data_IF_110581802885
#
_entry.id   IF_110581802885
#
_cell.length_a   1.000
_cell.length_b   1.000
_cell.length_c   1.000
_cell.angle_alpha   90.00
_cell.angle_beta   90.00
_cell.angle_gamma   90.00
#
_symmetry.space_group_name_H-M   'P 1'
#
loop_
_entity.id
_entity.type
_entity.pdbx_description
1 polymer ?
#
# COMPACT_ATOMS: atom_id res chain seq x y z
N UNK A 1 10.93 -17.15 32.20
CA UNK A 1 10.92 -15.84 32.22
C UNK A 1 9.79 -15.74 31.60
N UNK A 2 8.56 -14.78 32.27
CA UNK A 2 7.60 -14.23 31.70
C UNK A 2 7.92 -12.91 30.61
N UNK A 3 7.44 -13.17 29.72
CA UNK A 3 7.56 -12.19 28.29
C UNK A 3 7.03 -11.03 29.05
N UNK A 4 7.80 -10.26 28.03
CA UNK A 4 7.71 -8.44 28.29
C UNK A 4 6.17 -7.98 27.96
N UNK A 5 5.18 -7.77 28.36
CA UNK A 5 3.94 -7.53 28.49
C UNK A 5 3.95 -6.33 26.59
N UNK A 6 2.82 -6.69 25.72
CA UNK A 6 2.74 -6.18 25.04
C UNK A 6 2.61 -4.86 25.01
N UNK A 7 2.47 -3.83 24.17
CA UNK A 7 1.61 -2.66 23.87
C UNK A 7 0.41 -2.34 24.59
N UNK A 8 -0.42 -3.62 24.60
CA UNK A 8 -1.71 -3.20 24.58
C UNK A 8 -2.03 -3.77 26.05
N UNK A 9 -0.83 -4.30 26.58
CA UNK A 9 -1.26 -5.01 28.34
C UNK A 9 -1.12 -3.58 29.00
N UNK A 10 0.55 -2.91 28.30
CA UNK A 10 0.96 -1.46 28.58
C UNK A 10 -0.01 -0.57 28.85
N UNK A 11 -0.97 -0.22 27.26
CA UNK A 11 -1.90 0.32 27.46
C UNK A 11 -3.09 0.65 28.81
N UNK A 12 -3.40 -1.23 28.96
CA UNK A 12 -4.30 -1.89 30.20
C UNK A 12 -3.74 -1.07 31.38
N UNK A 13 -2.84 -1.23 31.63
CA UNK A 13 -2.24 -0.95 32.64
C UNK A 13 -1.80 0.77 33.02
N UNK A 14 -2.03 1.21 32.01
CA UNK A 14 -1.61 2.82 32.06
C UNK A 14 -0.17 3.28 31.96
N UNK A 15 0.56 2.38 31.82
CA UNK A 15 2.13 2.19 31.75
C UNK A 15 2.80 3.02 30.20
N UNK A 16 2.10 3.17 29.02
CA UNK A 16 2.30 3.68 28.08
C UNK A 16 3.47 4.86 28.56
N UNK A 17 4.93 5.44 27.41
CA UNK A 17 5.16 6.84 27.99
C UNK A 17 5.11 7.34 27.34
N UNK A 18 3.82 7.53 26.25
CA UNK A 18 3.60 8.95 25.57
C UNK A 18 2.24 9.32 25.80
N UNK A 19 1.24 8.34 25.36
CA UNK A 19 -0.15 8.59 25.48
C UNK A 19 -0.63 7.69 26.91
N UNK A 20 -2.02 8.00 27.30
CA UNK A 20 -2.85 7.41 28.04
C UNK A 20 -4.05 6.73 27.23
N UNK A 21 -4.89 5.73 27.48
CA UNK A 21 -5.43 5.02 26.57
C UNK A 21 -6.70 5.01 27.56
N UNK A 22 -7.93 5.04 26.96
CA UNK A 22 -9.25 5.38 27.86
C UNK A 22 -10.54 4.53 26.81
N UNK A 23 -9.90 2.98 27.13
CA UNK A 23 -11.46 1.37 26.91
C UNK A 23 -12.40 2.20 27.07
N UNK A 24 -12.82 2.49 27.55
CA UNK A 24 -14.50 2.91 28.04
C UNK A 24 -14.70 4.15 26.67
N UNK A 25 -13.68 4.68 25.32
CA UNK A 25 -14.22 5.20 24.50
C UNK A 25 -14.05 4.24 23.23
N UNK A 26 -13.81 3.37 23.45
CA UNK A 26 -14.16 2.03 22.51
C UNK A 26 -15.40 2.30 21.48
N UNK A 27 -16.01 1.84 22.42
CA UNK A 27 -17.24 1.95 22.15
C UNK A 27 -18.06 3.14 21.46
N UNK A 28 -17.64 4.27 22.19
CA UNK A 28 -17.71 5.21 21.15
C UNK A 28 -17.45 5.90 19.86
N UNK A 29 -16.13 5.30 19.47
CA UNK A 29 -15.23 4.99 18.30
C UNK A 29 -15.95 4.65 17.26
N UNK A 30 -16.11 2.83 17.88
CA UNK A 30 -17.06 1.54 17.26
C UNK A 30 -18.25 3.09 16.71
N UNK A 31 -19.24 3.08 17.29
CA UNK A 31 -20.50 3.91 17.20
C UNK A 31 -20.29 4.87 15.74
N UNK A 32 -18.93 5.36 16.28
CA UNK A 32 -19.14 6.99 15.43
C UNK A 32 -18.50 5.78 13.90
N UNK A 33 -18.11 5.27 14.12
CA UNK A 33 -17.79 4.26 12.50
C UNK A 33 -18.72 3.75 12.02
N UNK A 34 -20.10 2.92 12.79
CA UNK A 34 -20.46 2.31 12.13
C UNK A 34 -22.16 3.54 12.10
N UNK A 35 -21.95 4.68 12.50
CA UNK A 35 -22.51 6.06 12.23
C UNK A 35 -22.34 6.12 10.39
N UNK A 36 -21.34 6.65 10.35
CA UNK A 36 -20.47 6.62 9.06
C UNK A 36 -21.12 5.93 7.89
N UNK A 37 -20.88 4.91 8.28
CA UNK A 37 -21.44 3.19 7.36
C UNK A 37 -23.01 3.42 7.00
N UNK A 38 -23.54 3.77 8.32
CA UNK A 38 -24.95 3.94 7.94
C UNK A 38 -25.61 5.22 7.22
N UNK A 39 -25.17 6.10 7.36
CA UNK A 39 -25.02 7.53 6.89
C UNK A 39 -24.56 7.10 5.32
N UNK A 40 -23.54 6.47 4.57
CA UNK A 40 -23.17 6.41 3.43
C UNK A 40 -23.70 5.27 2.69
N UNK A 41 -24.44 4.48 3.56
CA UNK A 41 -24.76 3.04 2.60
C UNK A 41 -26.11 2.58 3.38
N UNK A 42 -27.31 2.34 2.56
CA UNK A 42 -28.46 1.53 2.91
C UNK A 42 -28.03 0.16 3.08
N UNK A 43 -29.13 -0.09 4.45
CA UNK A 43 -29.06 -1.30 5.41
C UNK A 43 -28.77 -2.85 4.26
N UNK A 44 -29.26 -2.98 3.29
CA UNK A 44 -29.53 -3.58 2.10
C UNK A 44 -28.21 -3.69 1.71
N UNK A 45 -27.35 -2.62 1.01
CA UNK A 45 -25.91 -2.75 0.81
C UNK A 45 -24.78 -3.03 1.56
N UNK A 46 -24.55 -3.04 2.55
CA UNK A 46 -23.82 -3.21 4.18
C UNK A 46 -23.18 -4.26 3.86
N UNK A 47 -24.04 -5.40 3.42
CA UNK A 47 -22.95 -6.80 2.71
C UNK A 47 -22.46 -6.57 1.63
N UNK A 48 -22.37 -5.40 1.08
CA UNK A 48 -22.23 -6.03 -0.47
C UNK A 48 -20.85 -4.48 -0.60
N UNK A 49 -20.56 -3.82 0.75
CA UNK A 49 -19.43 -2.98 0.65
C UNK A 49 -18.42 -3.49 0.26
N UNK A 50 -17.63 -2.63 -1.41
CA UNK A 50 -15.91 -2.76 -1.27
C UNK A 50 -15.13 -2.52 -0.42
N UNK A 51 -14.11 -3.30 -0.20
CA UNK A 51 -13.49 -3.91 0.76
C UNK A 51 -12.35 -2.38 0.09
N UNK A 52 -11.51 -1.97 1.52
CA UNK A 52 -10.88 -0.78 1.23
C UNK A 52 -9.47 -1.30 0.47
N UNK A 53 -9.86 -1.15 -1.12
CA UNK A 53 -7.94 -1.51 -1.67
C UNK A 53 -7.82 -0.37 -2.55
N UNK A 54 -6.82 -0.81 -3.33
CA UNK A 54 -6.62 0.40 -4.28
C UNK A 54 -7.21 0.49 -5.13
N UNK A 55 -8.10 -0.34 -5.63
CA UNK A 55 -9.02 -0.47 -7.15
C UNK A 55 -9.72 0.65 -6.72
N UNK A 56 -10.33 1.46 -5.54
CA UNK A 56 -10.94 2.44 -5.24
C UNK A 56 -10.64 3.84 -5.49
N UNK A 57 -9.13 3.71 -5.73
CA UNK A 57 -8.19 4.76 -5.84
C UNK A 57 -8.56 5.01 -7.38
N UNK A 58 -8.76 4.00 -8.14
CA UNK A 58 -8.85 4.39 -9.75
C UNK A 58 -10.43 5.09 -10.11
N UNK A 59 -11.40 4.75 -9.22
CA UNK A 59 -12.93 5.05 -9.40
C UNK A 59 -12.82 6.58 -8.86
N UNK A 60 -12.01 6.73 -8.85
CA UNK A 60 -11.92 8.43 -7.82
C UNK A 60 -13.19 9.19 -9.08
N UNK A 61 -14.01 10.33 -8.13
CA UNK A 61 -15.22 10.81 -9.44
C UNK A 61 -16.14 9.86 -10.20
N UNK A 62 -16.32 8.82 -9.40
CA UNK A 62 -17.35 7.68 -9.51
C UNK A 62 -17.46 7.16 -11.02
N UNK A 63 -16.32 6.87 -11.50
CA UNK A 63 -15.85 6.38 -12.73
C UNK A 63 -15.47 5.24 -12.32
N UNK A 64 -16.28 4.23 -13.57
CA UNK A 64 -15.71 2.75 -13.55
C UNK A 64 -14.20 2.40 -14.55
N UNK A 65 -13.06 2.51 -13.96
CA UNK A 65 -12.09 2.52 -14.71
C UNK A 65 -11.71 1.16 -15.23
N UNK A 66 -11.76 0.51 -14.16
CA UNK A 66 -11.19 -0.53 -14.27
C UNK A 66 -11.94 -1.69 -14.85
N UNK A 67 -13.37 -1.67 -14.43
CA UNK A 67 -14.49 -2.20 -15.88
C UNK A 67 -13.96 -2.32 -16.71
N UNK A 68 -13.99 -0.75 -17.19
CA UNK A 68 -13.59 -0.13 -18.83
C UNK A 68 -12.41 -0.70 -19.53
N UNK A 69 -11.43 -1.02 -18.56
CA UNK A 69 -10.35 -1.23 -19.27
C UNK A 69 -10.56 -2.71 -19.01
N UNK A 70 -10.83 -3.66 -18.57
CA UNK A 70 -11.53 -5.16 -18.01
C UNK A 70 -12.12 -5.55 -19.88
N UNK A 71 -13.17 -4.37 -19.83
CA UNK A 71 -14.22 -4.38 -21.01
C UNK A 71 -13.14 -4.27 -22.40
N UNK A 72 -12.22 -4.10 -22.29
CA UNK A 72 -11.52 -3.27 -23.22
C UNK A 72 -10.90 -4.30 -24.41
N UNK A 73 -10.64 -6.07 -23.04
CA UNK A 73 -9.87 -6.98 -23.26
C UNK A 73 -10.84 -8.06 -23.34
N UNK A 74 -11.98 -8.08 -23.03
CA UNK A 74 -13.08 -9.28 -23.29
C UNK A 74 -13.33 -9.81 -24.86
N UNK A 75 -13.24 -10.80 -24.80
CA UNK A 75 -13.29 -11.48 -25.79
C UNK A 75 -11.34 -11.99 -26.60
N UNK A 76 -10.68 -11.48 -25.73
CA UNK A 76 -9.53 -11.38 -26.52
C UNK A 76 -8.20 -12.25 -25.74
N UNK A 77 -8.84 -12.43 -24.45
CA UNK A 77 -8.10 -12.85 -23.39
C UNK A 77 -8.65 -13.70 -22.47
N UNK A 78 -8.22 -14.72 -21.73
CA UNK A 78 -9.11 -15.04 -20.90
C UNK A 78 -9.18 -14.35 -19.34
N UNK A 79 -9.84 -14.67 -18.28
CA UNK A 79 -10.05 -14.28 -16.78
C UNK A 79 -8.59 -14.25 -15.93
N UNK A 80 -8.37 -15.65 -16.53
CA UNK A 80 -6.74 -15.48 -16.01
C UNK A 80 -5.56 -14.58 -16.21
N UNK A 81 -5.60 -14.36 -17.31
CA UNK A 81 -4.79 -13.66 -18.06
C UNK A 81 -5.80 -11.67 -17.45
N UNK A 82 -6.29 -11.44 -17.24
CA UNK A 82 -7.16 -10.41 -16.93
C UNK A 82 -6.77 -10.35 -15.47
N UNK A 83 -6.61 -11.15 -14.97
CA UNK A 83 -6.49 -11.10 -13.66
C UNK A 83 -5.18 -10.21 -13.48
N UNK A 84 -4.34 -11.64 -14.69
CA UNK A 84 -2.42 -11.36 -14.07
C UNK A 84 -2.44 -9.86 -14.44
N UNK A 85 -2.80 -9.08 -15.31
CA UNK A 85 -3.09 -7.65 -16.15
C UNK A 85 -3.16 -6.62 -14.73
N UNK A 86 -4.39 -6.70 -14.34
CA UNK A 86 -4.79 -6.19 -13.33
C UNK A 86 -3.68 -6.07 -11.80
N UNK A 87 -3.58 -7.25 -11.47
CA UNK A 87 -2.37 -7.76 -10.52
C UNK A 87 -0.71 -7.08 -10.76
N UNK A 88 -0.80 -6.97 -11.93
CA UNK A 88 0.75 -6.26 -12.71
C UNK A 88 0.01 -4.52 -12.49
N UNK A 89 -1.02 -3.92 -13.01
CA UNK A 89 -1.54 -2.47 -12.65
C UNK A 89 -2.04 -2.37 -10.93
N UNK A 90 -2.18 -3.00 -10.13
CA UNK A 90 -2.01 -2.90 -8.76
C UNK A 90 -0.70 -2.60 -7.75
N UNK A 91 -0.16 -3.70 -8.19
CA UNK A 91 1.31 -3.61 -7.64
C UNK A 91 2.07 -2.28 -7.85
N UNK A 92 1.92 -1.92 -9.31
CA UNK A 92 2.99 -0.77 -9.65
C UNK A 92 2.39 0.61 -8.99
N UNK A 93 1.07 0.58 -9.03
CA UNK A 93 0.12 1.51 -8.57
C UNK A 93 0.60 1.89 -7.02
N UNK A 94 0.41 0.49 -6.17
CA UNK A 94 0.39 0.41 -4.77
C UNK A 94 1.86 0.89 -4.67
N UNK A 95 2.57 0.35 -5.13
CA UNK A 95 4.32 1.04 -4.94
C UNK A 95 4.51 2.27 -4.93
N UNK A 96 3.89 3.07 -6.35
CA UNK A 96 4.13 4.42 -6.81
C UNK A 96 3.36 5.45 -5.51
N UNK A 97 2.02 4.60 -4.81
CA UNK A 97 1.48 4.99 -3.43
C UNK A 97 2.19 5.93 -2.37
N UNK A 98 3.26 6.31 -1.94
CA UNK A 98 3.50 7.46 -1.16
C UNK A 98 3.49 8.90 -1.04
N UNK A 99 3.59 9.48 -0.38
CA UNK A 99 3.31 11.02 -0.33
C UNK A 99 3.96 11.72 -1.21
N UNK A 100 2.91 12.23 -1.70
CA UNK A 100 2.54 13.15 -3.15
C UNK A 100 3.20 14.73 -2.72
N UNK A 101 2.78 15.09 -1.60
CA UNK A 101 3.43 16.41 -1.25
C UNK A 101 1.89 16.96 -1.36
N UNK A 102 1.55 18.92 -1.03
CA UNK A 102 0.81 18.79 -1.03
C UNK A 102 0.52 20.18 -2.22
N UNK A 103 1.36 20.05 -3.08
CA UNK A 103 1.68 20.82 -4.37
C UNK A 103 1.03 19.67 -5.59
N UNK A 104 1.70 18.71 -5.63
CA UNK A 104 1.21 17.78 -6.97
C UNK A 104 0.08 17.40 -7.42
N UNK A 105 -0.19 17.55 -8.51
CA UNK A 105 -1.50 16.96 -9.13
C UNK A 105 -1.13 16.14 -10.26
N UNK A 106 -2.77 15.39 -10.58
CA UNK A 106 -2.46 14.82 -12.01
C UNK A 106 -3.96 15.23 -12.56
N UNK A 107 -3.99 15.56 -13.58
CA UNK A 107 -5.27 15.69 -14.75
C UNK A 107 -5.14 15.33 -15.42
N UNK A 108 -6.67 14.43 -15.29
CA UNK A 108 -6.86 13.65 -16.15
C UNK A 108 -7.43 14.44 -17.33
N UNK A 109 -7.35 14.00 -18.74
CA UNK A 109 -8.11 14.79 -19.87
C UNK A 109 -8.83 14.31 -20.17
N UNK A 110 -9.82 14.83 -21.22
CA UNK A 110 -11.30 14.35 -21.37
C UNK A 110 -11.34 13.32 -21.98
N UNK A 111 -12.58 11.93 -22.11
CA UNK A 111 -12.05 10.95 -22.79
C UNK A 111 -13.65 10.22 -22.39
N UNK A 112 -13.48 9.20 -22.76
CA UNK A 112 -15.22 8.34 -22.79
C UNK A 112 -15.40 8.68 -21.40
N UNK A 113 -14.93 8.60 -20.62
CA UNK A 113 -15.11 8.14 -18.89
C UNK A 113 -15.48 9.72 -18.63
N UNK A 114 -14.81 10.57 -18.72
CA UNK A 114 -14.71 11.72 -17.77
C UNK A 114 -14.46 12.99 -19.15
N UNK A 115 -15.69 13.60 -19.17
CA UNK A 115 -16.24 14.78 -20.06
C UNK A 115 -15.28 15.83 -20.16
N UNK A 116 -15.01 16.13 -18.93
CA UNK A 116 -14.25 17.44 -18.57
C UNK A 116 -13.23 17.27 -17.93
N UNK A 117 -11.24 17.93 -18.49
CA UNK A 117 -10.60 17.72 -17.64
C UNK A 117 -11.20 17.81 -16.03
N UNK A 118 -9.63 17.15 -15.49
CA UNK A 118 -10.22 17.03 -13.59
C UNK A 118 -8.97 16.51 -13.01
N UNK A 119 -8.50 17.31 -12.13
CA UNK A 119 -6.97 17.38 -11.54
C UNK A 119 -7.75 16.67 -9.86
N UNK A 120 -6.46 15.48 -9.64
CA UNK A 120 -6.63 15.18 -8.54
C UNK A 120 -5.33 14.49 -8.55
N UNK A 121 -5.05 14.60 -6.45
CA UNK A 121 -3.92 14.98 -6.04
C UNK A 121 -4.12 13.81 -4.93
N UNK A 122 -2.48 13.48 -4.08
CA UNK A 122 -2.78 12.03 -3.24
C UNK A 122 -2.51 11.01 -4.16
N UNK A 123 -3.43 10.08 -3.32
CA UNK A 123 -3.36 8.66 -3.65
C UNK A 123 -4.10 8.29 -4.80
N UNK A 124 -5.47 9.03 -4.93
CA UNK A 124 -5.94 9.29 -5.97
C UNK A 124 -5.74 9.50 -7.70
N UNK A 125 -4.55 10.91 -7.63
CA UNK A 125 -3.73 11.48 -8.22
C UNK A 125 -2.70 10.29 -8.37
N UNK A 126 -2.29 9.49 -7.69
CA UNK A 126 -0.52 9.13 -7.57
C UNK A 126 -1.80 7.24 -8.72
N UNK A 127 -3.02 6.79 -8.16
CA UNK A 127 -3.19 5.58 -9.60
C UNK A 127 -3.76 6.36 -10.66
N UNK A 128 -4.32 7.37 -10.77
CA UNK A 128 -4.43 7.70 -12.21
C UNK A 128 -3.47 8.05 -12.61
N UNK A 129 -2.11 8.55 -11.96
CA UNK A 129 -0.98 8.75 -12.94
C UNK A 129 -0.30 7.29 -13.45
N UNK A 130 -0.87 6.41 -12.58
CA UNK A 130 -0.18 5.02 -13.18
C UNK A 130 -1.21 4.43 -13.78
N UNK A 131 -2.05 4.64 -13.75
CA UNK A 131 -3.25 3.63 -14.49
C UNK A 131 -2.97 4.69 -16.14
N UNK A 132 -2.57 5.28 -16.10
CA UNK A 132 -2.33 6.15 -17.71
C UNK A 132 -1.30 5.54 -17.86
N UNK A 133 -0.24 5.79 -17.14
CA UNK A 133 1.25 4.75 -17.71
C UNK A 133 1.12 3.35 -17.89
N UNK A 134 0.51 2.71 -17.50
CA UNK A 134 -0.12 1.49 -17.76
C UNK A 134 -0.84 1.12 -18.76
N UNK A 135 -1.64 2.15 -19.20
CA UNK A 135 -2.34 2.22 -20.54
C UNK A 135 -1.61 2.29 -21.69
N UNK A 136 -0.47 3.31 -21.63
CA UNK A 136 0.21 3.86 -22.38
C UNK A 136 1.59 2.68 -22.50
N UNK A 137 1.73 1.61 -22.10
CA UNK A 137 2.80 0.71 -21.95
C UNK A 137 3.96 1.00 -21.32
N UNK A 138 3.59 1.54 -20.60
CA UNK A 138 5.38 2.50 -20.39
C UNK A 138 6.24 1.32 -18.81
N UNK A 139 4.94 0.48 -18.55
CA UNK A 139 6.09 -0.42 -17.64
C UNK A 139 6.31 -1.89 -18.74
N UNK A 140 6.01 -2.02 -19.85
CA UNK A 140 5.89 -3.03 -20.41
C UNK A 140 7.40 -3.06 -21.59
N UNK A 141 8.42 -4.34 -21.38
CA UNK A 141 9.45 -4.71 -22.28
C UNK A 141 8.83 -5.06 -23.42
N UNK A 142 7.59 -5.55 -23.86
CA UNK A 142 6.63 -5.20 -25.13
C UNK A 142 5.71 -4.82 -25.65
N UNK A 143 6.25 -3.82 -27.05
CA UNK A 143 5.26 -2.61 -27.11
C UNK A 143 4.14 -3.70 -27.55
N UNK A 144 3.99 -4.91 -28.18
CA UNK A 144 2.74 -5.39 -28.41
C UNK A 144 1.62 -6.26 -27.16
N UNK A 145 2.71 -6.09 -26.13
CA UNK A 145 1.94 -6.33 -24.76
C UNK A 145 2.13 -4.96 -23.92
N UNK A 146 1.53 -4.08 -24.36
CA UNK A 146 1.50 -2.69 -24.04
C UNK A 146 0.36 -3.04 -22.18
N UNK A 147 -0.46 -3.66 -21.85
CA UNK A 147 -1.03 -3.52 -20.82
C UNK A 147 -0.69 -4.97 -19.83
N UNK A 148 0.66 -4.82 -19.19
CA UNK A 148 1.48 -5.51 -18.90
C UNK A 148 2.18 -4.47 -17.87
N UNK A 149 2.89 -4.92 -16.90
CA UNK A 149 4.38 -4.97 -16.32
C UNK A 149 5.37 -6.06 -16.02
N UNK A 150 6.14 -5.59 -16.81
CA UNK A 150 7.35 -7.09 -16.47
C UNK A 150 8.52 -6.54 -15.96
N UNK A 151 9.67 -7.55 -16.25
CA UNK A 151 10.64 -6.91 -15.46
C UNK A 151 11.62 -6.51 -16.67
N UNK A 152 11.37 -6.60 -17.53
CA UNK A 152 12.48 -6.09 -18.49
C UNK A 152 12.21 -4.51 -18.89
N UNK A 153 10.76 -4.20 -18.87
CA UNK A 153 10.02 -2.96 -18.96
C UNK A 153 10.55 -2.42 -17.25
N UNK A 154 10.21 -2.62 -16.65
CA UNK A 154 10.62 -2.18 -15.12
C UNK A 154 12.20 -1.76 -15.31
N UNK A 155 12.81 -2.80 -15.19
CA UNK A 155 14.35 -2.61 -15.40
C UNK A 155 15.26 -1.79 -16.05
N UNK A 156 14.01 -1.27 -17.55
CA UNK A 156 14.60 0.07 -18.44
C UNK A 156 13.49 1.32 -18.39
N UNK A 157 12.68 1.20 -17.73
CA UNK A 157 12.35 2.09 -17.12
C UNK A 157 12.81 3.24 -17.16
N UNK A 158 12.63 4.62 -17.68
CA UNK A 158 13.63 6.00 -17.61
C UNK A 158 13.07 6.83 -16.34
N UNK A 159 13.90 7.65 -15.70
CA UNK A 159 13.25 8.65 -14.76
C UNK A 159 12.60 9.79 -15.24
N UNK A 160 12.86 10.00 -16.79
CA UNK A 160 11.63 10.72 -17.39
C UNK A 160 10.67 10.29 -17.91
N UNK A 161 10.49 9.23 -17.86
CA UNK A 161 9.58 8.19 -18.62
C UNK A 161 8.38 8.30 -17.30
N UNK A 162 9.00 8.16 -16.23
CA UNK A 162 7.66 8.23 -14.80
C UNK A 162 7.68 10.10 -14.73
N UNK A 163 8.34 11.28 -15.13
CA UNK A 163 8.64 12.38 -14.88
C UNK A 163 7.34 12.89 -15.59
N UNK A 164 7.42 12.53 -16.93
CA UNK A 164 6.01 12.92 -18.11
C UNK A 164 4.98 12.06 -17.84
N UNK A 165 4.91 10.30 -17.41
CA UNK A 165 3.97 9.73 -16.59
C UNK A 165 3.06 10.60 -15.67
N UNK A 166 4.04 10.78 -14.72
CA UNK A 166 3.25 11.82 -13.59
C UNK A 166 3.12 12.92 -13.54
N UNK A 167 3.48 13.99 -15.18
CA UNK A 167 3.17 14.84 -15.59
C UNK A 167 4.09 16.47 -14.32
N UNK A 168 5.27 15.76 -13.78
CA UNK A 168 5.95 16.20 -12.84
C UNK A 168 6.82 17.14 -13.79
N UNK A 169 6.18 19.06 -12.99
CA UNK A 169 7.41 19.59 -13.27
C UNK A 169 7.95 20.32 -12.02
N UNK A 170 9.34 20.23 -11.74
CA UNK A 170 9.94 20.95 -10.72
C UNK A 170 9.40 22.13 -10.14
N UNK A 171 8.88 23.07 -11.12
CA UNK A 171 8.70 24.49 -10.40
C UNK A 171 7.15 24.71 -10.43
N UNK A 172 6.00 24.02 -11.06
CA UNK A 172 4.81 24.03 -11.03
C UNK A 172 4.04 23.12 -10.73
N UNK A 173 4.61 21.93 -10.98
CA UNK A 173 3.82 20.62 -10.25
C UNK A 173 4.81 19.57 -9.46
N UNK A 174 5.49 19.59 -8.50
CA UNK A 174 6.35 19.33 -8.00
C UNK A 174 5.95 18.09 -7.41
N UNK A 175 6.47 16.29 -7.47
CA UNK A 175 6.19 15.36 -6.80
C UNK A 175 7.46 14.98 -5.60
N UNK A 176 7.09 14.94 -4.61
CA UNK A 176 7.92 15.18 -3.70
C UNK A 176 8.45 12.99 -3.86
N UNK A 177 9.84 13.09 -3.87
CA UNK A 177 10.45 11.87 -3.93
C UNK A 177 10.19 10.83 -5.40
N UNK A 178 10.35 11.75 -6.75
CA UNK A 178 10.03 10.87 -7.43
C UNK A 178 11.25 10.21 -8.01
N UNK A 179 12.59 9.97 -7.71
CA UNK A 179 13.38 9.43 -7.81
C UNK A 179 13.29 7.99 -6.73
N UNK A 180 12.84 8.11 -6.07
CA UNK A 180 12.69 6.85 -4.97
C UNK A 180 11.46 6.24 -5.66
N UNK A 181 10.76 6.58 -5.87
CA UNK A 181 9.69 5.84 -7.02
C UNK A 181 10.00 5.21 -8.08
N UNK A 182 10.74 5.96 -9.06
CA UNK A 182 11.88 4.78 -10.07
C UNK A 182 12.61 4.07 -9.74
N UNK A 183 13.46 4.42 -8.86
CA UNK A 183 14.67 3.59 -8.24
C UNK A 183 13.40 2.13 -7.81
N UNK A 184 12.65 2.23 -6.72
CA UNK A 184 11.59 1.13 -6.30
C UNK A 184 10.97 0.61 -7.28
N UNK A 185 10.30 0.79 -8.55
CA UNK A 185 10.52 0.02 -9.95
C UNK A 185 11.15 -0.60 -10.47
N UNK A 186 12.58 -0.01 -10.57
CA UNK A 186 13.54 -0.65 -10.96
C UNK A 186 14.12 -1.70 -9.90
N UNK A 187 13.66 -1.78 -8.95
CA UNK A 187 14.32 -2.86 -7.88
C UNK A 187 13.18 -4.29 -7.97
N UNK A 188 11.94 -3.58 -8.19
CA UNK A 188 10.73 -4.60 -8.47
C UNK A 188 11.08 -5.27 -9.56
N UNK A 189 11.59 -4.51 -10.73
CA UNK A 189 12.41 -5.39 -12.10
C UNK A 189 13.12 -6.48 -11.70
N UNK A 190 14.40 -6.25 -11.22
CA UNK A 190 15.31 -7.32 -10.77
C UNK A 190 14.52 -8.24 -9.31
N UNK A 191 14.06 -8.42 -8.99
CA UNK A 191 12.77 -8.57 -7.23
C UNK A 191 12.42 -10.05 -8.24
N UNK A 192 11.48 -9.56 -9.68
CA UNK A 192 11.28 -10.39 -10.46
C UNK A 192 11.89 -11.48 -10.77
N UNK A 193 13.10 -10.92 -11.54
CA UNK A 193 14.17 -11.92 -12.00
C UNK A 193 15.07 -12.50 -10.85
N UNK A 194 14.38 -12.55 -9.24
CA UNK A 194 15.78 -12.97 -8.46
C UNK A 194 14.28 -14.16 -8.17
N UNK A 195 13.10 -14.29 -7.88
CA UNK A 195 12.36 -15.08 -7.58
C UNK A 195 11.01 -15.23 -8.89
N UNK A 196 12.09 -16.55 -9.46
CA UNK A 196 11.34 -16.77 -10.84
C UNK A 196 10.36 -17.78 -10.29
N UNK A 197 10.10 -18.16 -9.21
CA UNK A 197 9.17 -19.43 -8.61
C UNK A 197 8.27 -18.52 -7.94
N UNK A 198 8.05 -17.41 -8.46
CA UNK A 198 6.84 -16.60 -7.73
C UNK A 198 6.28 -16.01 -9.11
N UNK A 199 7.33 -15.45 -10.21
CA UNK A 199 6.77 -14.36 -11.07
C UNK A 199 6.94 -15.16 -12.46
N UNK A 200 7.36 -16.57 -12.91
CA UNK A 200 7.34 -17.26 -14.02
C UNK A 200 5.79 -17.80 -14.21
N UNK A 201 6.06 -17.88 -15.78
CA UNK A 201 4.03 -18.31 -16.17
C UNK A 201 4.54 -19.33 -16.47
N UNK A 202 3.70 -20.44 -16.73
CA UNK A 202 4.13 -22.16 -17.76
C UNK A 202 3.94 -22.07 -19.03
N UNK A 203 3.63 -20.64 -19.98
CA UNK A 203 3.59 -20.42 -21.00
C UNK A 203 4.86 -19.68 -21.41
N UNK A 204 6.37 -19.94 -20.93
CA UNK A 204 6.92 -19.11 -21.36
C UNK A 204 7.00 -17.94 -21.69
N UNK A 205 6.00 -17.00 -20.66
CA UNK A 205 5.93 -15.59 -20.77
C UNK A 205 6.68 -14.73 -19.89
N UNK A 206 7.03 -13.54 -19.88
CA UNK A 206 8.11 -12.53 -19.50
C UNK A 206 7.66 -12.42 -17.62
N UNK A 207 8.50 -12.37 -17.02
CA UNK A 207 8.96 -12.57 -15.57
C UNK A 207 7.63 -11.25 -15.11
N UNK A 208 6.47 -11.12 -14.52
CA UNK A 208 5.96 -9.84 -14.08
C UNK A 208 4.87 -10.01 -12.74
N UNK A 209 4.85 -9.35 -12.00
CA UNK A 209 3.71 -9.55 -10.67
C UNK A 209 2.76 -10.71 -11.11
N UNK A 210 2.14 -10.15 -12.22
CA UNK A 210 0.78 -10.85 -12.37
C UNK A 210 0.56 -12.20 -13.06
N UNK A 211 2.15 -12.81 -12.93
CA UNK A 211 2.13 -14.43 -12.99
C UNK A 211 2.76 -15.24 -11.45
N UNK A 212 2.16 -14.73 -10.22
CA UNK A 212 2.13 -15.12 -9.23
C UNK A 212 0.42 -15.14 -9.14
N UNK A 213 -0.56 -15.35 -9.70
CA UNK A 213 -1.75 -16.28 -10.05
C UNK A 213 -1.61 -17.84 -10.20
N UNK A 214 -0.68 -17.68 -11.20
CA UNK A 214 0.18 -19.18 -11.68
C UNK A 214 0.31 -19.82 -10.06
N UNK A 215 1.35 -19.53 -9.58
CA UNK A 215 1.65 -19.87 -8.23
C UNK A 215 0.71 -20.29 -7.32
N UNK A 216 -0.03 -19.05 -7.38
CA UNK A 216 -1.22 -19.65 -6.12
C UNK A 216 -2.38 -20.51 -6.36
N UNK A 217 -2.50 -20.48 -7.99
CA UNK A 217 -3.54 -21.42 -8.12
C UNK A 217 -2.76 -22.91 -7.77
N UNK A 218 -1.32 -22.88 -8.52
CA UNK A 218 -0.31 -24.19 -7.84
C UNK A 218 -0.65 -24.78 -6.10
N UNK A 219 -0.42 -23.30 -5.35
CA UNK A 219 -0.26 -23.67 -3.85
C UNK A 219 -2.08 -23.96 -3.64
N UNK A 220 -2.76 -23.59 -4.13
CA UNK A 220 -3.85 -24.11 -3.95
C UNK A 220 -4.85 -25.29 -4.33
N UNK A 221 -3.87 -26.34 -5.89
CA UNK A 221 -4.42 -26.94 -5.91
C UNK A 221 -5.02 -28.39 -5.46
N UNK A 222 -4.35 -28.96 -4.53
CA UNK A 222 -4.31 -29.77 -3.92
C UNK A 222 -5.70 -29.70 -2.70
N UNK A 223 -6.24 -28.61 -2.47
CA UNK A 223 -7.33 -28.30 -1.79
C UNK A 223 -8.69 -28.93 -2.60
N UNK A 224 -9.73 -29.18 -1.34
CA UNK A 224 -11.03 -29.63 -2.10
C UNK A 224 -11.09 -27.71 -2.11
N UNK A 225 -12.08 -27.80 -3.02
CA UNK A 225 -12.67 -26.91 -3.61
C UNK A 225 -14.23 -26.66 -2.11
N UNK A 226 -14.44 -25.51 -1.97
CA UNK A 226 -15.65 -25.05 -1.81
C UNK A 226 -16.99 -24.35 -2.36
N UNK A 227 -18.02 -24.42 -2.17
CA UNK A 227 -18.87 -24.17 -3.17
C UNK A 227 -18.48 -23.68 -4.61
N UNK A 228 -17.80 -24.80 -5.30
CA UNK A 228 -17.29 -24.55 -6.57
C UNK A 228 -16.23 -23.22 -6.97
N UNK A 229 -15.66 -22.99 -5.69
CA UNK A 229 -14.45 -21.91 -5.49
C UNK A 229 -13.17 -22.80 -5.34
N UNK A 230 -12.12 -22.12 -6.04
CA UNK A 230 -10.89 -22.59 -5.56
C UNK A 230 -10.53 -21.89 -4.08
N UNK A 231 -9.95 -22.72 -3.50
CA UNK A 231 -9.25 -22.26 -1.78
C UNK A 231 -7.61 -21.90 -1.91
N UNK A 232 -7.49 -20.86 -1.89
CA UNK A 232 -6.03 -19.97 -1.03
C UNK A 232 -5.53 -19.96 0.22
N UNK A 233 -4.95 -20.20 0.55
CA UNK A 233 -4.02 -19.49 2.00
C UNK A 233 -4.35 -18.11 1.62
N UNK A 234 -4.20 -16.98 2.29
CA UNK A 234 -4.03 -15.53 2.45
C UNK A 234 -2.52 -15.84 2.17
N UNK A 235 -1.76 -16.54 3.51
CA UNK A 235 -0.26 -16.74 3.70
C UNK A 235 0.32 -17.01 2.42
N UNK A 236 -0.68 -18.16 1.51
CA UNK A 236 0.59 -18.16 0.25
C UNK A 236 0.83 -16.83 -0.38
N UNK A 237 -0.27 -16.06 -0.92
CA UNK A 237 -0.31 -14.62 -1.32
C UNK A 237 0.63 -13.76 -0.53
N UNK A 238 0.22 -13.32 0.97
CA UNK A 238 1.55 -12.93 1.64
C UNK A 238 2.80 -13.03 1.65
N UNK A 239 3.23 -14.39 2.15
CA UNK A 239 4.38 -14.70 1.17
C UNK A 239 5.26 -14.42 0.05
N UNK A 240 4.20 -14.48 -0.55
CA UNK A 240 4.94 -14.07 -2.44
C UNK A 240 5.18 -12.09 -2.27
N UNK A 241 4.53 -12.07 -1.66
CA UNK A 241 4.75 -10.56 -1.10
C UNK A 241 5.54 -9.96 -0.07
N UNK A 242 5.94 -10.87 0.67
CA UNK A 242 7.43 -10.68 1.96
C UNK A 242 8.77 -11.04 0.99
N UNK A 243 8.53 -12.39 1.00
CA UNK A 243 9.42 -12.90 -0.23
C UNK A 243 10.34 -12.58 -1.29
N UNK A 244 9.14 -12.40 -2.49
CA UNK A 244 9.20 -12.03 -3.92
C UNK A 244 9.36 -10.75 -3.59
N UNK A 245 9.21 -9.86 -2.77
CA UNK A 245 9.31 -8.28 -2.99
C UNK A 245 10.22 -7.84 -1.84
N UNK A 246 11.20 -8.78 -1.56
CA UNK A 246 12.28 -8.61 -0.52
C UNK A 246 13.26 -7.53 -0.82
N UNK A 247 13.61 -7.56 -2.01
CA UNK A 247 14.12 -6.38 -2.55
C UNK A 247 14.03 -5.13 -3.46
N UNK A 248 12.66 -4.41 -3.09
CA UNK A 248 12.54 -3.91 -3.33
C UNK A 248 12.68 -2.77 -2.33
N UNK A 249 12.98 -2.96 -1.08
CA UNK A 249 13.15 -2.18 -0.16
C UNK A 249 14.41 -1.87 -0.14
N UNK A 250 14.40 -0.32 0.54
CA UNK A 250 16.03 0.26 0.55
C UNK A 250 17.28 -0.48 1.02
N UNK A 251 18.67 -0.40 1.05
CA UNK A 251 19.41 -0.91 2.19
C UNK A 251 18.93 -0.37 3.64
N UNK A 252 18.68 0.99 3.51
CA UNK A 252 18.48 1.65 5.05
C UNK A 252 17.69 1.02 5.83
N UNK A 253 16.50 -0.04 5.53
CA UNK A 253 15.70 -0.75 6.18
C UNK A 253 16.24 -1.41 7.25
N UNK A 254 15.66 -1.61 8.38
CA UNK A 254 15.87 -2.61 9.35
C UNK A 254 16.04 -4.02 9.17
N UNK A 255 17.25 -4.31 9.17
CA UNK A 255 17.87 -6.07 9.17
C UNK A 255 18.13 -6.76 10.37
N UNK A 256 18.10 -7.81 10.63
CA UNK A 256 18.51 -9.27 11.42
C UNK A 256 19.60 -9.84 10.87
N UNK A 257 20.89 -9.53 10.98
CA UNK A 257 21.97 -10.26 9.97
C UNK A 257 21.93 -9.40 8.57
N UNK A 258 21.84 -9.76 7.60
CA UNK A 258 22.05 -9.73 6.73
C UNK A 258 20.22 -9.80 5.79
N UNK A 259 19.66 -9.74 6.20
CA UNK A 259 18.29 -10.18 5.87
C UNK A 259 17.33 -8.80 6.32
N UNK A 260 17.03 -8.36 5.23
CA UNK A 260 16.09 -7.12 5.00
C UNK A 260 14.60 -7.52 5.81
N UNK A 261 13.86 -6.93 6.95
CA UNK A 261 12.69 -6.96 7.22
C UNK A 261 11.71 -5.76 6.76
N UNK A 262 12.32 -5.48 5.96
CA UNK A 262 11.60 -4.22 4.92
C UNK A 262 10.67 -3.36 5.83
N UNK A 263 9.32 -3.27 6.09
CA UNK A 263 8.66 -2.32 6.96
C UNK A 263 8.96 -2.31 8.48
N UNK A 264 9.46 -3.03 8.89
CA UNK A 264 9.42 -3.43 10.25
C UNK A 264 10.66 -2.53 10.85
N UNK A 265 10.32 -1.93 12.23
CA UNK A 265 11.43 -0.45 12.83
C UNK A 265 11.52 -1.37 14.42
N UNK A 266 12.30 -0.62 15.10
CA UNK A 266 12.84 -0.48 16.18
C UNK A 266 12.10 0.80 16.95
N UNK A 267 11.24 -0.07 18.16
CA UNK A 267 10.38 0.64 18.93
C UNK A 267 10.99 0.64 20.58
N UNK A 268 12.30 2.18 20.78
CA UNK A 268 12.53 2.38 21.91
C UNK A 268 11.45 2.12 22.67
N UNK A 269 10.23 2.25 22.60
CA UNK A 269 9.30 2.00 23.77
C UNK A 269 8.95 0.94 24.52
N UNK A 270 9.47 -0.22 23.29
CA UNK A 270 9.43 -1.67 23.63
C UNK A 270 10.66 -2.22 24.47
N UNK A 271 11.76 -1.86 24.34
CA UNK A 271 13.07 -1.92 24.99
C UNK A 271 12.62 -2.09 26.39
N UNK A 272 12.88 -3.19 26.76
CA UNK A 272 13.22 -2.98 28.60
C UNK A 272 14.59 -2.94 29.22
N UNK A 273 15.05 -3.25 30.82
CA UNK A 273 15.85 -3.43 30.87
C UNK A 273 16.84 -4.68 30.74
N UNK A 274 16.39 -5.95 30.44
CA UNK A 274 16.08 -7.17 29.79
C UNK A 274 16.26 -7.32 28.28
N UNK A 275 16.18 -6.67 27.93
CA UNK A 275 16.52 -6.50 25.97
C UNK A 275 18.08 -6.60 25.90
N UNK A 276 18.76 -7.44 25.06
CA UNK A 276 19.75 -8.00 24.68
C UNK A 276 19.94 -6.89 23.38
N UNK A 277 21.48 -7.06 23.47
CA UNK A 277 22.03 -6.49 21.70
C UNK A 277 21.12 -6.98 20.79
N UNK A 278 20.84 -8.36 20.87
CA UNK A 278 20.47 -9.21 19.71
C UNK A 278 19.01 -9.66 19.71
N UNK A 279 18.20 -9.34 20.90
CA UNK A 279 16.96 -9.09 21.08
C UNK A 279 15.92 -8.65 20.02
N UNK A 280 15.35 -8.94 19.26
CA UNK A 280 14.15 -8.43 18.06
C UNK A 280 13.00 -8.19 19.02
N UNK A 281 12.84 -8.53 20.14
CA UNK A 281 11.18 -8.24 20.72
C UNK A 281 10.83 -6.79 20.31
N UNK A 282 11.81 -5.85 20.58
CA UNK A 282 11.99 -4.23 20.51
C UNK A 282 11.02 -4.11 18.83
N UNK A 283 11.27 -5.13 18.09
CA UNK A 283 10.62 -4.58 16.99
C UNK A 283 9.37 -4.28 16.50
N UNK A 284 8.78 -3.43 15.83
CA UNK A 284 7.19 -3.15 15.46
C UNK A 284 7.27 -3.47 14.14
N UNK A 285 6.36 -4.79 13.41
CA UNK A 285 6.12 -5.08 12.38
C UNK A 285 4.70 -4.31 11.70
N UNK A 286 4.83 -3.38 10.53
CA UNK A 286 4.01 -2.68 10.21
C UNK A 286 3.10 -3.24 9.48
N UNK A 287 4.42 -3.75 7.92
CA UNK A 287 3.75 -4.23 6.83
C UNK A 287 2.95 -3.88 6.39
N UNK A 288 2.69 -2.35 6.53
CA UNK A 288 2.00 -1.46 6.31
C UNK A 288 1.57 -1.95 4.55
N UNK A 289 2.76 -1.12 3.63
CA UNK A 289 2.35 -1.52 2.14
C UNK A 289 2.31 -2.79 1.64
N UNK A 290 2.87 -4.25 2.34
CA UNK A 290 2.56 -5.57 2.13
C UNK A 290 1.30 -5.78 2.24
N UNK A 291 0.29 -5.29 3.46
CA UNK A 291 -1.19 -6.16 3.78
C UNK A 291 -2.00 -5.06 2.70
N UNK A 292 -1.41 -3.44 2.36
CA UNK A 292 -2.25 -2.57 1.48
C UNK A 292 -2.15 -3.47 -0.02
N UNK A 293 -1.13 -3.97 -0.19
CA UNK A 293 -0.46 -4.79 -1.52
C UNK A 293 -1.48 -6.35 -1.50
N UNK A 294 -1.78 -6.71 -0.51
CA UNK A 294 -2.02 -8.27 -0.35
C UNK A 294 -3.71 -7.67 -0.30
N UNK A 295 -4.21 -7.03 0.27
CA UNK A 295 -5.29 -6.85 0.32
C UNK A 295 -6.09 -6.03 -1.00
N UNK A 296 -5.57 -5.67 -2.07
CA UNK A 296 -5.38 -4.83 -3.24
C UNK A 296 -5.51 -6.51 -4.16
N UNK A 297 -5.11 -7.19 -4.03
CA UNK A 297 -4.65 -8.37 -5.04
C UNK A 297 -5.74 -9.24 -4.27
N UNK A 298 -6.16 -9.25 -3.45
CA UNK A 298 -7.25 -10.32 -3.13
C UNK A 298 -8.55 -10.10 -4.30
N UNK A 299 -8.64 -9.13 -4.20
CA UNK A 299 -10.21 -8.55 -4.26
C UNK A 299 -10.17 -9.12 -6.23
N UNK A 300 -9.35 -8.35 -7.39
CA UNK A 300 -9.39 -9.11 -8.40
C UNK A 300 -9.58 -10.72 -8.79
N UNK A 301 -8.53 -11.45 -7.39
CA UNK A 301 -8.96 -12.93 -7.70
C UNK A 301 -10.06 -13.60 -6.84
N UNK A 302 -10.70 -12.96 -5.79
CA UNK A 302 -11.59 -13.53 -5.30
C UNK A 302 -13.29 -12.66 -6.12
N UNK A 303 -12.69 -11.65 -7.08
CA UNK A 303 -14.28 -11.56 -7.83
C UNK A 303 -14.52 -11.86 -8.83
N UNK A 304 -12.89 -11.97 -9.52
CA UNK A 304 -13.24 -12.86 -11.33
C UNK A 304 -12.61 -14.23 -11.41
N UNK A 305 -11.52 -14.60 -10.52
CA UNK A 305 -11.51 -15.90 -10.41
C UNK A 305 -11.97 -17.06 -9.35
N UNK A 306 -12.98 -16.32 -8.52
CA UNK A 306 -14.08 -17.23 -7.78
C UNK A 306 -13.06 -17.70 -6.56
N UNK A 307 -12.07 -17.15 -6.54
CA UNK A 307 -11.13 -18.00 -5.26
C UNK A 307 -11.97 -17.26 -3.67
N UNK A 308 -11.43 -18.21 -2.90
CA UNK A 308 -11.67 -17.91 -1.45
C UNK A 308 -10.97 -18.12 -0.75
N UNK A 309 -10.51 -17.33 0.15
CA UNK A 309 -9.55 -16.90 1.21
C UNK A 309 -9.41 -17.44 2.20
N UNK A 310 -8.71 -18.48 2.26
CA UNK A 310 -8.47 -19.15 3.98
C UNK A 310 -7.49 -18.27 4.92
N UNK A 311 -8.28 -18.14 6.11
CA UNK A 311 -7.42 -17.10 6.75
C UNK A 311 -7.03 -15.42 6.87
N UNK A 312 -8.22 -15.41 6.27
CA UNK A 312 -8.30 -13.82 5.77
C UNK A 312 -8.52 -13.15 7.43
N UNK A 313 -8.57 -13.49 8.03
CA UNK A 313 -8.53 -13.67 9.62
C UNK A 313 -7.27 -12.83 10.38
N UNK A 314 -6.17 -13.67 9.83
CA UNK A 314 -4.48 -13.48 10.23
C UNK A 314 -4.37 -11.52 9.62
N UNK A 315 -5.09 -11.15 8.42
CA UNK A 315 -4.31 -10.04 7.78
C UNK A 315 -4.89 -8.96 9.01
N UNK A 316 -4.06 -7.72 9.12
CA UNK A 316 -4.58 -6.81 10.38
C UNK A 316 -5.22 -5.48 9.68
N UNK A 317 -5.69 -4.75 10.51
CA UNK A 317 -6.03 -2.97 9.69
C UNK A 317 -5.24 -2.69 9.33
N UNK A 318 -4.75 -1.86 8.49
CA UNK A 318 -3.45 -0.95 7.89
C UNK A 318 -3.07 -0.05 8.67
N UNK A 319 -1.89 0.00 9.50
CA UNK A 319 -1.59 1.05 10.76
C UNK A 319 -1.35 2.38 9.48
N UNK A 320 -2.29 3.01 9.28
CA UNK A 320 -2.92 4.51 9.14
C UNK A 320 -3.05 5.52 9.96
N UNK A 321 -2.35 6.97 9.94
CA UNK A 321 -2.38 7.42 10.98
C UNK A 321 -3.42 8.13 10.94
N UNK A 322 -4.45 8.42 9.75
CA UNK A 322 -5.65 8.48 10.09
C UNK A 322 -6.83 8.25 11.23
N UNK A 323 -6.30 6.82 11.02
CA UNK A 323 -7.02 5.75 12.35
C UNK A 323 -6.46 6.02 13.67
N UNK A 324 -5.08 6.09 13.87
CA UNK A 324 -4.76 7.05 14.65
C UNK A 324 -5.24 8.35 15.23
N UNK A 325 -5.37 9.41 14.70
CA UNK A 325 -6.26 10.92 14.28
C UNK A 325 -7.93 10.65 14.64
N UNK A 326 -8.45 9.24 14.38
CA UNK A 326 -9.61 9.02 14.85
C UNK A 326 -9.79 8.42 16.30
N UNK A 327 -8.69 7.94 16.80
CA UNK A 327 -8.71 7.85 18.20
C UNK A 327 -8.20 8.46 19.13
N UNK A 328 -7.26 9.34 18.37
CA UNK A 328 -7.51 10.71 19.58
C UNK A 328 -8.10 11.51 19.84
N UNK A 329 -8.97 12.24 18.37
CA UNK A 329 -9.96 12.62 18.28
C UNK A 329 -11.28 12.39 18.65
N UNK A 330 -11.50 11.26 18.99
CA UNK A 330 -12.68 10.33 20.00
C UNK A 330 -12.18 10.15 21.66
N UNK A 331 -11.04 10.74 21.55
CA UNK A 331 -10.27 10.34 23.05
C UNK A 331 -10.14 9.17 23.76
N UNK A 332 -10.22 7.95 22.71
CA UNK A 332 -9.66 6.96 23.07
C UNK A 332 -8.20 6.98 23.20
N UNK A 333 -7.55 7.54 22.90
CA UNK A 333 -5.82 7.90 23.03
C UNK A 333 -6.02 9.49 23.14
N UNK A 334 -5.23 9.87 24.41
CA UNK A 334 -4.74 11.18 24.37
C UNK A 334 -2.92 11.30 25.32
N UNK A 335 -2.53 12.18 24.79
CA UNK A 335 -1.14 12.23 24.68
C UNK A 335 -1.37 12.89 26.51
N UNK A 336 0.20 12.12 27.04
CA UNK A 336 0.22 12.83 28.52
C UNK A 336 0.68 14.35 28.78
N UNK A 337 0.47 15.00 29.55
CA UNK A 337 0.54 16.14 29.60
C UNK A 337 1.91 16.80 29.26
N UNK A 338 2.79 16.18 29.88
CA UNK A 338 4.41 16.22 29.43
C UNK A 338 4.90 16.82 27.74
N UNK A 339 4.16 15.26 27.22
CA UNK A 339 3.84 14.97 25.90
C UNK A 339 3.06 16.45 24.93
N UNK A 340 2.34 16.70 25.43
CA UNK A 340 1.45 18.24 24.81
C UNK A 340 2.29 19.21 25.03
N UNK A 341 2.56 19.26 25.89
CA UNK A 341 3.31 20.40 26.24
C UNK A 341 4.70 20.95 25.38
N UNK A 342 5.44 19.80 25.33
CA UNK A 342 6.39 19.42 24.46
C UNK A 342 6.27 19.98 22.91
N UNK A 343 5.00 19.22 21.88
CA UNK A 343 4.80 19.12 21.01
C UNK A 343 4.38 20.77 20.79
N UNK A 344 3.09 21.22 21.86
CA UNK A 344 3.37 22.58 21.83
C UNK A 344 4.46 24.09 21.40
N UNK A 345 5.07 23.46 22.30
CA UNK A 345 6.68 24.72 22.62
C UNK A 345 7.33 24.37 20.75
N UNK A 346 6.94 22.87 20.49
CA UNK A 346 8.12 22.60 19.54
C UNK A 346 7.23 22.80 18.18
N UNK A 347 5.74 23.54 18.08
CA UNK A 347 4.77 24.15 17.11
C UNK A 347 5.07 25.70 17.38
N UNK A 348 5.40 26.41 17.93
CA UNK A 348 5.84 27.74 18.74
C UNK A 348 7.36 28.17 18.01
N UNK A 349 7.70 27.30 18.59
CA UNK A 349 9.05 27.24 17.34
C UNK A 349 9.37 27.14 15.92
N UNK A 350 8.66 26.09 15.63
CA UNK A 350 8.13 26.07 14.80
C UNK A 350 8.00 27.15 13.61
N UNK A 351 7.17 27.94 14.32
CA UNK A 351 6.43 28.83 13.52
C UNK A 351 7.61 30.19 13.30
N UNK A 352 8.23 30.02 14.11
CA UNK A 352 9.35 31.27 14.22
C UNK A 352 10.24 30.95 13.34
N UNK A 353 10.92 29.98 12.90
CA UNK A 353 11.82 29.11 12.27
C UNK A 353 11.84 28.84 10.94
N UNK A 354 10.19 28.64 10.42
CA UNK A 354 9.28 28.26 9.63
C UNK A 354 10.09 29.06 8.51
N UNK A 355 11.10 28.78 7.28
CA UNK A 355 11.49 29.36 5.98
C UNK A 355 9.95 30.11 5.76
N UNK A 356 10.22 31.44 4.63
CA UNK A 356 9.26 32.11 3.83
C UNK A 356 8.16 30.79 2.88
N UNK A 357 8.98 29.81 2.82
CA UNK A 357 8.13 28.45 2.40
C UNK A 357 6.93 27.31 3.44
N UNK A 358 6.69 27.85 4.45
CA UNK A 358 5.99 27.72 5.13
C UNK A 358 6.45 25.89 5.53
N UNK A 359 7.65 25.04 5.07
CA UNK A 359 7.94 24.03 5.48
C UNK A 359 8.57 23.97 6.49
N UNK A 360 8.69 22.74 6.80
CA UNK A 360 10.21 22.17 8.36
C UNK A 360 11.19 22.91 7.87
N UNK A 361 11.45 23.75 9.15
CA UNK A 361 12.92 24.77 9.25
C UNK A 361 14.30 23.50 8.76
N UNK A 362 14.47 22.36 8.75
CA UNK A 362 14.99 21.11 8.14
C UNK A 362 14.26 20.43 7.31
N UNK A 363 14.48 21.24 6.06
CA UNK A 363 14.56 20.41 4.50
C UNK A 363 15.43 18.66 4.58
N UNK A 364 14.78 17.82 5.09
CA UNK A 364 14.99 16.33 5.58
C UNK A 364 14.98 15.93 3.35
N UNK A 365 16.34 15.87 3.33
CA UNK A 365 16.93 14.93 2.31
C UNK A 365 15.86 13.35 2.48
N UNK A 366 14.76 13.28 2.03
CA UNK A 366 14.17 12.32 2.57
C UNK A 366 14.70 11.34 0.94
N UNK A 367 14.74 10.45 1.43
CA UNK A 367 15.36 9.19 0.34
C UNK A 367 13.87 8.34 -0.32
N UNK A 368 13.16 8.76 0.30
CA UNK A 368 11.70 8.79 -0.15
C UNK A 368 11.83 7.29 1.21
N UNK A 369 11.95 7.18 2.21
CA UNK A 369 11.59 6.08 3.53
C UNK A 369 10.60 6.67 4.54
N UNK A 370 10.43 8.07 4.90
CA UNK A 370 9.93 8.21 5.62
C UNK A 370 7.91 8.62 4.92
N UNK A 371 7.50 8.23 5.89
CA UNK A 371 5.85 7.48 5.95
C UNK A 371 5.19 8.91 6.57
#
# INVERSE_FOLDING_TARGET
MTPAPTPAETAQDRQLKHFDVDFTKLNDVAKFVVSLIKRDYDAKDIPNIPPHTRLRHFDVGQKDRIQQLCESWKGRIDNIETVRRLVDLIVVSVLLDAGAGDRWTFEVKPDNIQKVARSYSRSEGLALASLAMFKEGRFSGDIHRAHQVDADGLCSLTLESLREGFQVDEQKNPLLGLEGRWELLRRLGKALKLHPEYFASSENAPLRPGNMVDYLFKEGSDRPRRKDKYVVRTESLFKVVIDGFAEIWPPSRTTVGDVSLGDVWPCDALKTSATTADSTEHFVVFHKLSQWMTYSIMEPLETMLNIEWEHSNLLTGLPEYRNGGLLIDLGFMTLKPKEEERGLAGREIASVSRPNTKGPPIAILSDGTLF
#
